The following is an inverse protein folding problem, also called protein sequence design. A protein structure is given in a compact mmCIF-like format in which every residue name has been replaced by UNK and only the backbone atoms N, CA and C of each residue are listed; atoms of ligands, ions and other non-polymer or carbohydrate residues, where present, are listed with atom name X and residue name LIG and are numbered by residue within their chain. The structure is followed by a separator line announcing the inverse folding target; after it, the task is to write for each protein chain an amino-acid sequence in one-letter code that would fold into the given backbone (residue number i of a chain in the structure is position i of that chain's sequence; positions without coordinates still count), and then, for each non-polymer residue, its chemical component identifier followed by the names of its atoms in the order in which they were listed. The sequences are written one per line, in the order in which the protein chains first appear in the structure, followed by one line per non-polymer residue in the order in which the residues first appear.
data_IF_518414989774
#
_entry.id   IF_518414989774
#
_cell.length_a   1.000
_cell.length_b   1.000
_cell.length_c   1.000
_cell.angle_alpha   90.00
_cell.angle_beta   90.00
_cell.angle_gamma   90.00
#
_symmetry.space_group_name_H-M   'P 1'
#
loop_
_entity.id
_entity.type
_entity.pdbx_description
1 polymer ?
#
# COMPACT_ATOMS: atom_id res chain seq x y z
N UNK A 1 4.44 -2.47 0.39
CA UNK A 1 4.55 -1.84 -0.61
C UNK A 1 2.77 -1.73 -0.81
N UNK A 2 2.59 -0.31 -1.47
CA UNK A 2 1.37 0.33 -1.51
C UNK A 2 0.92 -0.14 -3.47
N UNK A 3 -0.87 -0.84 -2.91
CA UNK A 3 -1.19 -1.39 -4.14
C UNK A 3 -2.55 -0.62 -4.50
N UNK A 4 -3.59 -0.47 -5.45
CA UNK A 4 -4.92 -0.19 -6.08
C UNK A 4 -5.65 -1.03 -6.73
N UNK A 5 -6.75 -1.37 -6.32
CA UNK A 5 -7.49 -2.44 -7.31
C UNK A 5 -8.46 -1.57 -8.01
N UNK A 6 -7.82 -1.66 -9.30
CA UNK A 6 -9.01 -0.75 -10.16
C UNK A 6 -9.53 -1.87 -11.22
N UNK A 7 -11.22 -1.71 -11.69
CA UNK A 7 -11.43 -1.83 -12.82
C UNK A 7 -10.73 -1.66 -14.19
N UNK A 8 -10.51 -2.08 -14.82
CA UNK A 8 -9.79 -2.03 -16.65
C UNK A 8 -10.70 -2.85 -17.05
N UNK A 9 -10.59 -1.60 -18.50
CA UNK A 9 -11.39 -1.78 -19.48
C UNK A 9 -10.27 -1.48 -20.99
N UNK A 10 -10.63 -1.58 -22.11
CA UNK A 10 -10.35 -1.35 -23.47
C UNK A 10 -11.14 -0.84 -24.15
N UNK A 11 -11.84 0.40 -24.59
CA UNK A 11 -12.66 1.04 -25.74
C UNK A 11 -12.49 0.74 -26.85
N UNK A 12 -13.39 1.04 -27.92
CA UNK A 12 -13.50 0.71 -29.00
C UNK A 12 -12.00 1.44 -29.91
N UNK A 13 -12.02 1.89 -29.44
CA UNK A 13 -10.33 3.13 -29.86
C UNK A 13 -9.26 2.24 -29.08
N UNK A 14 -9.22 1.05 -28.66
CA UNK A 14 -8.15 0.68 -27.78
C UNK A 14 -7.92 1.34 -26.83
N UNK A 15 -8.34 2.41 -26.43
CA UNK A 15 -7.74 2.90 -25.07
C UNK A 15 -8.21 2.75 -24.09
N UNK A 16 -6.89 2.73 -23.02
CA UNK A 16 -6.69 1.91 -21.52
C UNK A 16 -7.90 3.08 -20.86
N UNK A 17 -8.98 2.29 -19.84
CA UNK A 17 -9.26 2.98 -19.30
C UNK A 17 -9.40 2.52 -17.61
N UNK A 18 -8.80 3.19 -17.03
CA UNK A 18 -9.04 2.81 -15.36
C UNK A 18 -10.12 3.50 -14.43
N UNK A 19 -10.80 2.74 -13.63
CA UNK A 19 -11.92 3.21 -12.93
C UNK A 19 -11.89 2.10 -11.39
N UNK A 20 -12.42 3.25 -10.37
CA UNK A 20 -13.35 3.16 -8.96
C UNK A 20 -14.23 3.22 -8.61
N UNK A 21 -14.65 3.19 -7.41
CA UNK A 21 -15.56 3.51 -6.77
C UNK A 21 -15.44 4.53 -6.01
N UNK A 22 -16.90 5.30 -6.35
CA UNK A 22 -17.11 6.70 -5.59
C UNK A 22 -18.76 6.81 -5.22
N UNK A 23 -19.02 6.16 -4.02
CA UNK A 23 -20.00 6.60 -3.58
C UNK A 23 -21.00 5.89 -4.58
N UNK A 24 -20.61 4.47 -4.96
CA UNK A 24 -21.52 3.62 -4.81
C UNK A 24 -21.57 3.81 -6.69
N UNK A 25 -20.90 4.74 -7.52
CA UNK A 25 -21.03 4.90 -8.81
C UNK A 25 -19.00 4.66 -9.36
N UNK A 26 -19.20 4.49 -10.52
CA UNK A 26 -17.79 4.48 -10.84
C UNK A 26 -17.30 5.74 -11.66
N UNK A 27 -16.16 5.81 -11.05
CA UNK A 27 -15.38 7.21 -10.98
C UNK A 27 -14.17 6.40 -12.33
N UNK A 28 -13.97 7.33 -13.74
CA UNK A 28 -13.00 7.47 -14.97
C UNK A 28 -11.74 8.23 -13.61
N UNK A 29 -10.49 7.34 -13.84
CA UNK A 29 -9.35 8.07 -13.23
C UNK A 29 -8.77 8.49 -15.31
N UNK A 30 -8.65 9.61 -15.56
CA UNK A 30 -8.39 9.86 -16.79
C UNK A 30 -6.47 9.76 -16.79
N UNK A 31 -6.61 9.99 -17.41
CA UNK A 31 -4.82 10.11 -17.75
C UNK A 31 -3.68 9.16 -17.57
N UNK A 32 -4.43 8.01 -16.62
CA UNK A 32 -3.81 6.94 -15.94
C UNK A 32 -3.45 5.85 -16.60
N UNK A 33 -2.26 5.29 -17.27
CA UNK A 33 -1.90 4.38 -17.71
C UNK A 33 -1.64 3.13 -17.14
N UNK A 34 -2.10 1.81 -17.67
CA UNK A 34 -1.23 0.51 -16.67
C UNK A 34 -0.23 -0.13 -17.48
N UNK A 35 0.81 -0.79 -17.02
CA UNK A 35 2.16 -1.14 -17.94
C UNK A 35 1.48 -3.23 -17.53
N UNK A 36 1.30 -4.36 -18.15
CA UNK A 36 1.66 -5.01 -18.17
C UNK A 36 2.96 -5.76 -18.06
N UNK A 37 3.31 -6.75 -17.42
CA UNK A 37 4.31 -7.40 -17.25
C UNK A 37 4.72 -8.69 -18.17
N UNK A 38 3.55 -9.17 -19.08
CA UNK A 38 3.22 -10.57 -19.08
C UNK A 38 3.43 -10.85 -20.82
N UNK A 39 3.39 -9.40 -21.56
CA UNK A 39 3.84 -9.43 -22.90
C UNK A 39 2.31 -9.93 -23.06
N UNK A 40 1.50 -9.87 -22.71
CA UNK A 40 0.12 -10.09 -23.28
C UNK A 40 -0.77 -8.91 -23.43
N UNK A 41 -1.55 -9.28 -24.79
CA UNK A 41 -2.45 -8.25 -25.07
C UNK A 41 -3.49 -7.31 -24.18
N UNK A 42 -3.07 -6.05 -23.15
CA UNK A 42 -4.27 -5.72 -22.44
C UNK A 42 -5.50 -5.66 -22.74
N UNK A 43 -6.39 -6.11 -23.89
CA UNK A 43 -7.57 -6.25 -24.16
C UNK A 43 -8.29 -7.59 -23.59
N UNK A 44 -7.07 -8.66 -23.06
CA UNK A 44 -7.37 -9.93 -22.21
C UNK A 44 -8.01 -9.21 -20.88
N UNK A 45 -7.58 -8.54 -20.44
CA UNK A 45 -8.01 -8.15 -18.86
C UNK A 45 -8.93 -6.85 -18.81
N UNK A 46 -9.83 -7.19 -20.02
CA UNK A 46 -11.03 -5.91 -20.03
C UNK A 46 -11.70 -6.64 -19.10
N UNK A 47 -12.89 -5.66 -18.77
CA UNK A 47 -13.64 -5.87 -17.88
C UNK A 47 -13.27 -6.31 -16.14
N UNK A 48 -12.00 -6.92 -15.73
CA UNK A 48 -11.55 -7.87 -14.97
C UNK A 48 -11.14 -6.90 -13.83
N UNK A 49 -11.18 -6.75 -12.50
CA UNK A 49 -10.39 -6.03 -11.57
C UNK A 49 -8.83 -6.58 -11.27
N UNK A 50 -7.80 -5.68 -11.40
CA UNK A 50 -6.61 -5.31 -11.05
C UNK A 50 -5.60 -4.72 -10.48
N UNK A 51 -5.04 -5.74 -9.53
CA UNK A 51 -4.91 -5.10 -8.44
C UNK A 51 -2.80 -4.08 -9.09
N UNK A 52 -3.07 -2.97 -9.11
CA UNK A 52 -1.65 -2.28 -9.74
C UNK A 52 -0.68 -1.76 -8.40
N UNK A 53 0.46 -1.44 -8.29
CA UNK A 53 1.72 -0.69 -7.97
C UNK A 53 1.92 0.68 -8.83
N UNK A 54 2.12 1.31 -7.85
CA UNK A 54 2.28 2.80 -8.54
C UNK A 54 4.34 2.23 -8.85
N UNK A 55 4.61 2.55 -10.15
CA UNK A 55 5.57 3.22 -10.11
C UNK A 55 6.46 4.58 -10.68
N UNK A 56 7.28 5.13 -9.26
CA UNK A 56 7.13 6.61 -9.52
C UNK A 56 8.57 6.93 -10.63
N UNK A 57 9.07 5.58 -10.77
CA UNK A 57 10.57 6.23 -11.98
C UNK A 57 10.26 6.29 -13.52
N UNK A 58 9.01 5.36 -13.60
CA UNK A 58 8.14 5.48 -15.04
C UNK A 58 7.00 6.07 -14.83
N UNK A 59 6.04 6.89 -14.08
CA UNK A 59 4.81 7.42 -13.52
C UNK A 59 3.97 6.66 -14.17
N UNK A 60 3.73 5.31 -13.59
CA UNK A 60 2.86 4.34 -14.27
C UNK A 60 1.81 3.75 -13.21
N UNK A 61 1.08 3.25 -13.38
CA UNK A 61 1.15 1.75 -12.68
C UNK A 61 0.77 0.61 -13.13
N UNK A 62 1.60 -0.13 -12.82
CA UNK A 62 1.84 -1.30 -13.59
C UNK A 62 1.04 -2.57 -12.74
N UNK A 63 0.01 -3.13 -13.51
CA UNK A 63 -0.41 -4.66 -13.18
C UNK A 63 0.39 -5.60 -12.35
N UNK A 64 0.19 -5.49 -10.90
CA UNK A 64 0.88 -7.23 -10.27
C UNK A 64 0.14 -8.46 -10.44
N UNK A 65 -1.53 -8.14 -10.34
CA UNK A 65 -2.14 -9.57 -10.75
C UNK A 65 -3.53 -9.16 -10.93
N UNK A 66 -4.49 -10.03 -11.25
CA UNK A 66 -5.67 -9.81 -11.66
C UNK A 66 -6.51 -10.47 -10.08
N UNK A 67 -7.20 -9.73 -10.21
CA UNK A 67 -8.79 -10.51 -8.76
C UNK A 67 -9.81 -10.79 -9.03
N UNK A 68 -9.57 -11.82 -9.53
CA UNK A 68 -11.05 -13.19 -8.89
C UNK A 68 -12.01 -12.70 -7.99
N UNK A 69 -10.88 -12.60 -6.65
CA UNK A 69 -11.32 -12.91 -5.58
C UNK A 69 -12.37 -11.30 -5.41
N UNK A 70 -12.24 -10.32 -6.20
CA UNK A 70 -13.42 -9.23 -6.02
C UNK A 70 -14.36 -8.29 -6.93
N UNK A 71 -15.49 -8.55 -7.06
CA UNK A 71 -16.34 -7.71 -7.30
C UNK A 71 -16.42 -6.64 -7.75
N UNK A 72 -15.69 -5.42 -7.15
CA UNK A 72 -15.38 -4.39 -7.15
C UNK A 72 -14.10 -3.70 -7.11
N UNK A 73 -13.72 -2.44 -7.71
CA UNK A 73 -12.33 -2.06 -7.69
C UNK A 73 -12.93 -1.07 -6.12
N UNK A 74 -11.51 -0.76 -5.92
CA UNK A 74 -11.49 0.53 -4.27
C UNK A 74 -12.04 1.67 -4.58
N UNK A 75 -12.55 2.10 -3.41
CA UNK A 75 -12.74 3.13 -3.51
C UNK A 75 -12.01 4.56 -3.77
N UNK A 76 -12.81 5.47 -4.24
CA UNK A 76 -11.36 6.73 -4.36
C UNK A 76 -10.39 7.14 -3.32
N UNK A 77 -11.41 7.16 -2.06
CA UNK A 77 -11.07 7.86 -0.99
C UNK A 77 -9.64 6.70 -0.88
N UNK A 78 -9.88 5.69 -0.71
CA UNK A 78 -8.50 4.26 -0.33
C UNK A 78 -7.64 4.42 -1.44
N UNK A 79 -7.64 5.11 -2.94
CA UNK A 79 -6.81 5.66 -3.55
C UNK A 79 -6.17 7.01 -3.52
N UNK A 80 -7.03 8.01 -3.06
CA UNK A 80 -6.68 9.23 -2.13
C UNK A 80 -5.36 8.99 -0.90
N UNK A 81 -5.48 7.98 -0.14
CA UNK A 81 -4.70 7.47 1.16
C UNK A 81 -3.82 6.74 -0.08
N UNK A 82 -3.49 5.85 -0.41
CA UNK A 82 -2.41 5.14 -0.92
C UNK A 82 -1.48 6.38 -1.82
N UNK A 83 -2.31 7.13 -2.55
CA UNK A 83 -1.50 8.24 -3.63
C UNK A 83 -0.24 8.76 -2.34
N UNK A 84 -1.63 9.22 -1.12
CA UNK A 84 -0.42 10.09 0.02
C UNK A 84 0.83 9.14 0.62
N UNK A 85 0.12 8.48 0.96
CA UNK A 85 1.50 6.87 1.41
C UNK A 85 2.01 6.60 0.45
N UNK A 86 2.38 6.81 -0.67
CA UNK A 86 3.36 6.61 -1.95
C UNK A 86 4.06 8.16 -1.46
N UNK A 87 3.32 9.14 -1.50
CA UNK A 87 3.84 10.74 -1.71
C UNK A 87 4.94 10.46 -0.32
N UNK A 88 4.08 10.06 0.93
CA UNK A 88 4.93 10.76 1.99
C UNK A 88 6.43 9.68 2.06
N UNK A 89 6.06 8.01 1.40
CA UNK A 89 7.49 8.15 1.49
C UNK A 89 7.99 7.30 3.05
N UNK A 90 7.83 6.69 3.45
CA UNK A 90 7.81 6.90 4.89
C UNK A 90 8.07 4.78 4.86
N UNK A 91 9.94 4.68 4.72
CA UNK A 91 10.48 3.78 4.57
C UNK A 91 10.61 2.60 5.62
N UNK A 92 10.95 1.63 5.52
CA UNK A 92 11.07 0.70 6.77
C UNK A 92 12.51 1.64 7.95
N UNK A 93 13.05 1.54 7.34
CA UNK A 93 14.85 2.58 7.62
C UNK A 93 14.39 3.28 8.34
N UNK A 94 13.07 5.13 7.96
CA UNK A 94 12.54 5.83 8.53
C UNK A 94 12.04 5.64 9.78
N UNK A 95 10.86 4.18 9.74
CA UNK A 95 10.52 4.05 10.95
C UNK A 95 11.53 3.26 11.90
N UNK A 96 12.31 2.39 11.70
CA UNK A 96 13.06 1.93 12.57
C UNK A 96 14.11 3.39 13.12
N UNK A 97 15.05 3.81 12.31
CA UNK A 97 15.20 5.17 13.28
C UNK A 97 14.32 6.20 14.09
N UNK A 98 13.35 6.37 14.11
CA UNK A 98 12.82 6.81 13.97
C UNK A 98 12.01 6.29 15.43
N UNK A 99 12.12 5.10 15.68
CA UNK A 99 11.55 3.92 16.72
C UNK A 99 13.03 3.74 18.04
N UNK A 100 14.57 4.47 17.03
CA UNK A 100 15.44 4.22 17.89
C UNK A 100 15.50 5.50 18.68
N UNK A 101 15.27 6.51 17.86
CA UNK A 101 15.52 8.14 18.89
C UNK A 101 14.29 8.03 19.81
N UNK A 102 13.19 7.49 19.58
CA UNK A 102 11.94 7.60 20.34
C UNK A 102 12.75 6.61 21.84
N UNK A 103 13.41 5.39 21.49
CA UNK A 103 13.32 4.62 23.04
C UNK A 103 14.46 5.39 23.56
N UNK A 104 15.30 6.53 23.07
CA UNK A 104 16.39 6.67 23.81
C UNK A 104 16.19 8.14 24.26
N UNK A 105 15.02 8.93 24.13
CA UNK A 105 14.10 10.14 24.89
C UNK A 105 14.00 9.29 26.46
N UNK A 106 14.64 10.37 27.38
CA UNK A 106 14.80 10.30 29.19
C UNK A 106 13.42 9.70 29.46
N UNK A 107 11.80 10.01 29.15
CA UNK A 107 11.03 9.65 29.46
C UNK A 107 10.82 8.25 29.30
N UNK A 108 11.07 7.38 27.70
CA UNK A 108 11.48 6.15 27.61
C UNK A 108 12.37 5.37 28.20
N UNK A 109 13.61 6.12 28.17
CA UNK A 109 14.73 4.89 28.76
C UNK A 109 14.82 5.07 29.90
N UNK A 110 14.21 5.74 30.91
CA UNK A 110 14.13 5.80 32.03
C UNK A 110 12.87 4.34 32.36
N UNK A 111 11.68 4.71 32.10
CA UNK A 111 10.71 3.27 32.20
C UNK A 111 11.22 2.05 31.97
N UNK A 112 12.08 1.71 30.37
CA UNK A 112 13.02 0.85 29.92
C UNK A 112 13.86 0.14 31.04
N UNK A 113 14.47 1.26 31.78
CA UNK A 113 15.49 0.95 32.83
C UNK A 113 15.21 0.00 34.54
N UNK A 114 13.75 0.93 34.02
CA UNK A 114 12.83 0.67 35.79
C UNK A 114 12.02 -0.57 35.50
N UNK A 115 11.86 -0.80 34.66
CA UNK A 115 10.76 -1.87 34.16
C UNK A 115 12.27 -3.54 33.53
N UNK A 116 13.19 -3.03 32.92
CA UNK A 116 13.98 -4.29 32.92
C UNK A 116 14.67 -4.37 34.12
N UNK A 117 14.68 -3.57 35.17
CA UNK A 117 15.27 -4.22 36.58
C UNK A 117 14.02 -4.70 37.22
N UNK A 118 13.43 -4.44 37.49
CA UNK A 118 12.17 -5.12 37.96
C UNK A 118 11.74 -6.58 37.78
N UNK A 119 12.10 -7.14 35.89
CA UNK A 119 12.13 -8.07 35.68
C UNK A 119 13.03 -9.10 35.86
N UNK A 120 14.09 -8.26 35.82
CA UNK A 120 15.43 -8.91 36.53
C UNK A 120 15.13 -9.32 37.98
N UNK A 121 14.38 -8.55 38.50
CA UNK A 121 14.52 -9.47 39.86
C UNK A 121 13.31 -10.39 40.12
N UNK A 122 12.23 -10.62 39.21
CA UNK A 122 11.33 -11.30 39.22
C UNK A 122 11.62 -12.37 38.72
N UNK A 123 12.31 -12.47 38.08
CA UNK A 123 13.14 -13.92 37.55
C UNK A 123 14.11 -14.52 38.33
N UNK A 124 14.95 -13.55 39.01
CA UNK A 124 15.47 -14.29 39.99
C UNK A 124 14.84 -14.94 41.32
N UNK A 125 13.60 -14.32 41.63
CA UNK A 125 13.05 -15.25 42.48
C UNK A 125 12.16 -16.01 42.05
N UNK A 126 12.11 -16.15 40.92
CA UNK A 126 10.57 -17.58 40.47
C UNK A 126 12.25 -18.78 40.23
N UNK A 127 13.55 -18.58 40.32
CA UNK A 127 14.37 -19.59 40.18
C UNK A 127 15.48 -20.31 41.39
N UNK A 128 14.31 -19.42 42.25
CA UNK A 128 14.79 -20.23 43.72
C UNK A 128 13.87 -20.61 44.81
#
# INVERSE_FOLDING_TARGET
MNSVDFRFEVDDDDRQLLSLNERGTKKLMEGHRVVFKDDLDPSSYSGKIIECSWSSEEHVWVCMRVRTDKSTPNEFNTYMKVMRSIKDNITEDVLLNDIYEIIRLPMYADRIRIESKAQQHASASRRR
#
